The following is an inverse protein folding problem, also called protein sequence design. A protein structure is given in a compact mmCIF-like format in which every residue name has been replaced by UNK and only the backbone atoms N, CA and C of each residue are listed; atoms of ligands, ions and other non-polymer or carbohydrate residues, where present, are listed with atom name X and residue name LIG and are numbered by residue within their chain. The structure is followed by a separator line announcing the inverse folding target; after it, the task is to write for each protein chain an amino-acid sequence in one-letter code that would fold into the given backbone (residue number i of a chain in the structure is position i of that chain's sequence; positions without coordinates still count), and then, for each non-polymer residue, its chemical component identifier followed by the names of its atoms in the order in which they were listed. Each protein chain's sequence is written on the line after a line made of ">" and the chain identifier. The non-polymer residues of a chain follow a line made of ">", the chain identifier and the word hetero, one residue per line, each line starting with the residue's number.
data_IF_236973803741
#
_entry.id   IF_236973803741
#
_cell.length_a   1.000
_cell.length_b   1.000
_cell.length_c   1.000
_cell.angle_alpha   90.00
_cell.angle_beta   90.00
_cell.angle_gamma   90.00
#
_symmetry.space_group_name_H-M   'P 1'
#
loop_
_entity.id
_entity.type
_entity.pdbx_description
1 polymer ?
#
# COMPACT_ATOMS: atom_id res chain seq x y z
N UNK A 1 -11.22 15.44 17.46
CA UNK A 1 -11.05 14.36 16.37
C UNK A 1 -10.00 13.67 16.22
N UNK A 2 -10.58 12.36 16.36
CA UNK A 2 -9.26 11.05 16.24
C UNK A 2 -8.80 10.56 15.07
N UNK A 3 -7.58 10.78 15.13
CA UNK A 3 -7.53 10.38 13.32
C UNK A 3 -6.93 9.33 14.06
N UNK A 4 -6.26 7.62 13.05
CA UNK A 4 -5.98 6.64 12.74
C UNK A 4 -5.33 6.65 11.32
N UNK A 5 -3.84 6.60 11.81
CA UNK A 5 -2.56 6.58 11.17
C UNK A 5 -2.11 5.05 10.47
N UNK A 6 -2.49 4.28 9.58
CA UNK A 6 -2.18 3.00 8.72
C UNK A 6 -0.80 3.43 8.04
N UNK A 7 0.08 2.11 8.04
CA UNK A 7 0.86 2.27 7.08
C UNK A 7 1.51 0.72 7.05
N UNK A 8 2.63 0.60 5.91
CA UNK A 8 3.61 -0.45 5.37
C UNK A 8 2.43 -1.05 5.28
N UNK A 9 1.13 -2.34 4.91
CA UNK A 9 0.20 -2.67 4.79
C UNK A 9 0.73 -4.14 4.34
N UNK A 10 1.42 -4.07 3.00
CA UNK A 10 2.37 -4.55 1.88
C UNK A 10 1.70 -5.66 1.85
N UNK A 11 0.66 -5.48 1.28
CA UNK A 11 -0.31 -6.87 0.84
C UNK A 11 -0.43 -7.84 1.83
N UNK A 12 -0.69 -7.59 3.11
CA UNK A 12 -1.56 -8.92 4.22
C UNK A 12 -2.61 -8.41 4.23
N UNK A 13 -3.77 -8.82 3.47
CA UNK A 13 -4.94 -8.36 3.94
C UNK A 13 -5.53 -8.94 5.09
N UNK A 14 -4.93 -9.82 5.80
CA UNK A 14 -5.22 -10.77 7.19
C UNK A 14 -5.08 -9.23 8.07
N UNK A 15 -3.78 -8.94 8.36
CA UNK A 15 -3.48 -7.82 9.46
C UNK A 15 -4.38 -6.31 8.59
N UNK A 16 -4.24 -6.16 7.39
CA UNK A 16 -5.58 -4.83 7.06
C UNK A 16 -6.85 -5.25 7.98
N UNK A 17 -7.32 -6.22 7.83
CA UNK A 17 -8.82 -6.71 7.89
C UNK A 17 -8.60 -6.57 9.65
N UNK A 18 -8.05 -7.00 10.49
CA UNK A 18 -7.59 -6.99 11.57
C UNK A 18 -7.82 -5.20 12.22
N UNK A 19 -7.22 -4.70 11.76
CA UNK A 19 -6.18 -3.03 12.26
C UNK A 19 -7.63 -2.62 11.96
N UNK A 20 -8.64 -2.88 11.01
CA UNK A 20 -9.59 -2.06 10.50
C UNK A 20 -10.82 -2.20 11.46
N UNK A 21 -10.97 -3.54 11.66
CA UNK A 21 -11.68 -4.19 13.01
C UNK A 21 -11.16 -3.74 14.26
N UNK A 22 -9.87 -3.22 14.80
CA UNK A 22 -9.35 -2.78 15.80
C UNK A 22 -10.05 -1.02 15.96
N UNK A 23 -9.36 -0.41 14.90
CA UNK A 23 -9.65 0.93 14.76
C UNK A 23 -11.70 0.88 15.02
N UNK A 24 -12.44 0.38 14.37
CA UNK A 24 -13.94 0.54 14.36
C UNK A 24 -13.97 0.01 16.02
N UNK A 25 -13.72 0.23 16.82
CA UNK A 25 -13.50 -0.22 17.79
C UNK A 25 -13.36 0.97 18.88
N UNK A 26 -12.64 1.92 18.29
CA UNK A 26 -11.96 2.87 19.20
C UNK A 26 -12.28 4.16 19.41
N UNK A 27 -13.37 4.60 18.32
CA UNK A 27 -14.21 5.75 18.29
C UNK A 27 -13.20 7.08 17.30
N UNK A 28 -12.04 6.36 16.13
CA UNK A 28 -12.19 6.66 15.22
C UNK A 28 -12.56 7.32 14.46
N UNK A 29 -12.06 9.52 14.02
CA UNK A 29 -13.36 9.65 13.17
C UNK A 29 -12.83 9.70 11.49
N UNK A 30 -11.69 9.21 11.48
CA UNK A 30 -10.98 9.15 10.10
C UNK A 30 -9.77 8.16 10.31
N UNK A 31 -9.73 7.37 8.89
CA UNK A 31 -8.53 6.40 8.89
C UNK A 31 -7.76 7.30 7.83
N UNK A 32 -6.73 7.30 8.10
CA UNK A 32 -5.58 7.43 6.74
C UNK A 32 -4.66 6.85 6.34
N UNK A 33 -4.20 6.36 5.26
CA UNK A 33 -3.05 5.27 4.99
C UNK A 33 -1.64 6.26 4.40
N UNK A 34 -0.61 5.76 5.18
CA UNK A 34 0.69 6.72 4.50
C UNK A 34 1.48 5.92 3.58
N UNK A 35 0.50 4.76 3.00
CA UNK A 35 1.07 4.33 1.48
C UNK A 35 1.82 2.96 2.13
N UNK A 36 2.65 2.29 0.91
CA UNK A 36 3.14 1.15 0.97
C UNK A 36 2.10 -0.23 0.92
N UNK A 37 0.97 -0.14 0.02
CA UNK A 37 -0.19 -0.65 0.18
C UNK A 37 0.34 -2.53 -0.32
N UNK A 38 1.18 -2.47 -0.83
CA UNK A 38 1.41 -3.55 -1.70
C UNK A 38 2.81 -3.98 -2.05
N UNK A 39 3.31 -4.85 -2.33
CA UNK A 39 5.05 -5.88 -1.93
C UNK A 39 4.98 -6.96 -0.96
N UNK A 40 5.93 -7.42 -1.34
CA UNK A 40 5.96 -8.75 0.15
C UNK A 40 4.78 -9.69 -0.04
N UNK A 41 3.97 -9.24 0.14
CA UNK A 41 3.15 -10.46 0.72
C UNK A 41 2.01 -10.76 -0.37
N UNK A 42 1.12 -11.72 -0.49
CA UNK A 42 0.78 -12.55 -1.90
C UNK A 42 -0.91 -11.33 -2.48
N UNK A 43 -1.52 -10.86 -1.25
CA UNK A 43 -2.65 -9.75 -1.73
C UNK A 43 -2.89 -8.96 -2.17
N UNK A 44 -2.02 -8.25 -3.09
CA UNK A 44 -1.94 -6.94 -3.18
C UNK A 44 -3.28 -6.22 -3.65
N UNK A 45 -4.13 -7.00 -4.80
CA UNK A 45 -5.44 -6.61 -5.04
C UNK A 45 -6.25 -6.86 -3.67
N UNK A 46 -6.30 -7.36 -3.02
CA UNK A 46 -7.67 -7.68 -2.11
C UNK A 46 -7.43 -6.36 -1.16
N UNK A 47 -6.19 -5.99 -0.80
CA UNK A 47 -5.51 -4.63 -0.24
C UNK A 47 -6.29 -3.23 -0.52
N UNK A 48 -5.56 -3.60 -2.18
CA UNK A 48 -6.12 -2.00 -2.70
C UNK A 48 -8.11 -2.06 -2.73
N UNK A 49 -8.44 -3.16 -2.67
CA UNK A 49 -10.06 -2.85 -2.92
C UNK A 49 -10.35 -2.76 -2.04
N UNK A 50 -9.88 -3.04 -0.96
CA UNK A 50 -10.41 -3.14 0.59
C UNK A 50 -10.48 -1.08 1.01
N UNK A 51 -8.93 -0.52 0.62
CA UNK A 51 -8.76 0.84 0.80
C UNK A 51 -9.79 1.43 0.12
N UNK A 52 -10.06 1.21 -1.55
CA UNK A 52 -10.71 1.68 -2.31
C UNK A 52 -12.67 1.53 -2.07
N UNK A 53 -12.65 0.53 -1.31
CA UNK A 53 -13.86 0.09 -0.92
C UNK A 53 -14.66 1.15 0.54
N UNK A 54 -13.51 1.26 1.27
CA UNK A 54 -13.44 1.71 2.32
C UNK A 54 -13.16 3.70 1.83
N UNK A 55 -12.96 3.72 1.22
CA UNK A 55 -13.02 5.42 0.83
C UNK A 55 -11.51 5.70 2.03
N UNK A 56 -10.57 4.99 1.96
CA UNK A 56 -9.37 6.06 2.78
C UNK A 56 -8.49 6.51 2.06
N UNK A 57 -8.66 8.08 2.71
CA UNK A 57 -7.58 8.78 2.04
C UNK A 57 -6.16 7.82 2.03
N UNK A 58 -5.50 7.95 0.96
CA UNK A 58 -4.51 7.27 1.28
C UNK A 58 -2.79 8.02 0.48
N UNK A 59 -1.69 8.17 0.88
CA UNK A 59 -0.82 8.50 0.58
C UNK A 59 -0.30 7.47 -0.31
N UNK A 60 1.15 7.80 -1.50
CA UNK A 60 1.80 7.42 -2.31
C UNK A 60 2.86 6.81 -1.45
N UNK A 61 3.24 5.58 -0.97
CA UNK A 61 4.78 4.71 -0.86
C UNK A 61 4.93 4.63 -2.37
N UNK A 62 6.40 4.24 -1.50
CA UNK A 62 7.49 3.76 -2.78
C UNK A 62 6.68 2.87 -3.69
N UNK A 63 6.43 1.26 -3.19
CA UNK A 63 5.81 0.30 -3.88
C UNK A 63 4.22 0.18 -4.58
N UNK A 64 3.38 1.63 -3.80
CA UNK A 64 2.38 2.12 -4.64
C UNK A 64 2.86 2.76 -6.30
N UNK A 65 3.79 3.54 -5.83
CA UNK A 65 4.77 3.74 -7.84
C UNK A 65 5.20 2.84 -8.15
N UNK A 66 6.42 2.25 -7.84
CA UNK A 66 7.03 1.48 -8.44
C UNK A 66 6.13 0.72 -9.18
N UNK A 67 5.08 0.09 -9.06
CA UNK A 67 4.07 -0.96 -8.80
C UNK A 67 3.25 -0.12 -10.00
N UNK A 68 2.39 1.12 -9.52
CA UNK A 68 1.42 1.72 -10.60
C UNK A 68 2.56 2.29 -11.81
N UNK A 69 3.85 2.62 -12.07
CA UNK A 69 4.09 2.86 -12.83
C UNK A 69 5.24 1.92 -13.73
N UNK A 70 5.21 0.87 -12.99
CA UNK A 70 6.12 -0.21 -13.54
C UNK A 70 7.43 -0.35 -13.68
N UNK A 71 7.97 0.52 -12.47
CA UNK A 71 9.69 0.93 -12.40
C UNK A 71 10.34 -0.49 -12.29
N UNK A 72 11.58 -0.26 -12.47
CA UNK A 72 12.42 -1.35 -12.57
C UNK A 72 12.59 -1.71 -10.78
N UNK A 73 12.76 -0.86 -10.21
CA UNK A 73 13.55 -0.85 -8.72
C UNK A 73 12.09 -0.14 -8.01
N UNK A 74 12.04 -0.47 -6.53
CA UNK A 74 11.43 0.46 -5.74
C UNK A 74 11.65 1.80 -5.10
N UNK A 75 13.18 1.79 -5.17
CA UNK A 75 13.40 3.31 -4.48
C UNK A 75 13.57 3.10 -3.18
N UNK A 76 14.16 1.69 -2.54
CA UNK A 76 14.79 1.49 -1.56
C UNK A 76 15.92 1.02 -1.12
N UNK A 77 16.57 0.92 -0.44
CA UNK A 77 17.54 0.84 -0.15
C UNK A 77 17.92 -0.49 0.86
N UNK A 78 18.91 -1.53 0.39
CA UNK A 78 19.33 -2.75 0.46
C UNK A 78 20.53 -2.78 0.54
N UNK A 79 21.15 -3.34 2.11
CA UNK A 79 22.06 -3.58 2.61
C UNK A 79 23.07 -5.13 1.98
N UNK A 80 22.20 -5.83 0.78
CA UNK A 80 23.02 -6.84 0.53
C UNK A 80 22.23 -7.17 -1.18
N UNK A 81 23.24 -7.88 -1.82
CA UNK A 81 22.65 -8.46 -3.29
C UNK A 81 21.66 -9.04 -3.50
N UNK A 82 21.42 -10.07 -2.41
CA UNK A 82 20.64 -10.92 -1.78
C UNK A 82 19.49 -10.31 -1.95
N UNK A 83 19.49 -9.50 -0.71
CA UNK A 83 18.50 -8.77 -0.38
C UNK A 83 17.39 -7.97 -1.48
N UNK A 84 18.56 -7.12 -2.61
CA UNK A 84 18.08 -6.61 -2.95
C UNK A 84 17.21 -7.77 -4.59
N UNK A 85 17.95 -8.73 -4.67
CA UNK A 85 17.26 -10.01 -5.83
C UNK A 85 15.97 -9.86 -4.90
N UNK A 86 15.98 -10.22 -3.50
CA UNK A 86 14.20 -10.86 -3.75
C UNK A 86 13.88 -9.36 -3.11
N UNK A 87 14.03 -8.59 -3.25
CA UNK A 87 12.93 -7.07 -3.28
C UNK A 87 12.37 -6.64 -4.88
N UNK A 88 13.33 -7.28 -5.95
CA UNK A 88 13.00 -7.12 -7.11
C UNK A 88 12.06 -7.91 -7.65
N UNK A 89 12.15 -9.36 -7.16
CA UNK A 89 11.29 -10.42 -7.58
C UNK A 89 10.40 -10.10 -6.71
N UNK A 90 10.32 -9.95 -5.52
CA UNK A 90 8.87 -9.39 -4.88
C UNK A 90 8.51 -8.33 -5.59
N UNK A 91 8.73 -7.21 -6.08
CA UNK A 91 8.22 -5.95 -7.32
C UNK A 91 7.25 -6.77 -8.28
N UNK A 92 8.54 -7.16 -9.38
CA UNK A 92 7.84 -7.66 -10.38
C UNK A 92 6.77 -9.00 -10.48
N UNK A 93 6.91 -9.61 -9.36
CA UNK A 93 5.53 -10.59 -9.32
C UNK A 93 4.25 -9.28 -8.89
N UNK A 94 4.45 -8.66 -8.08
CA UNK A 94 3.36 -7.39 -7.37
C UNK A 94 2.90 -6.93 -9.07
N UNK A 95 3.48 -6.65 -9.71
CA UNK A 95 3.19 -5.87 -11.09
C UNK A 95 2.57 -6.62 -11.42
N UNK A 96 2.63 -7.89 -12.33
CA UNK A 96 2.19 -9.00 -12.81
C UNK A 96 0.95 -9.56 -12.44
N UNK A 97 0.50 -9.47 -10.54
CA UNK A 97 -0.44 -9.36 -10.29
C UNK A 97 -1.78 -8.60 -10.19
N UNK A 98 -0.96 -7.23 -9.71
CA UNK A 98 -2.16 -6.40 -9.86
C UNK A 98 -2.40 -5.58 -11.27
N UNK A 99 -3.96 -5.36 -10.85
CA UNK A 99 -4.56 -5.29 -11.78
C UNK A 99 -4.29 -3.96 -12.90
N UNK A 100 -4.60 -3.64 -13.91
CA UNK A 100 -4.23 -2.27 -14.76
C UNK A 100 -5.40 -1.12 -13.93
N UNK A 101 -6.98 -1.48 -13.27
CA UNK A 101 -7.39 -0.87 -12.79
C UNK A 101 -7.01 -0.18 -11.75
N UNK A 102 -6.21 -1.31 -10.57
CA UNK A 102 -5.59 -1.11 -9.41
C UNK A 102 -4.21 0.06 -9.41
N UNK A 103 -3.69 -0.50 -10.89
CA UNK A 103 -2.26 0.05 -11.05
C UNK A 103 -2.87 1.84 -11.24
N UNK A 104 -3.81 1.79 -11.99
CA UNK A 104 -4.08 3.35 -12.48
C UNK A 104 -4.54 3.97 -10.90
N UNK A 105 -5.17 3.30 -10.24
CA UNK A 105 -5.27 4.51 -8.78
C UNK A 105 -4.38 4.38 -8.12
N UNK A 106 -2.84 3.45 -8.30
CA UNK A 106 -2.17 3.56 -7.78
C UNK A 106 -0.83 4.62 -8.24
N UNK A 107 -0.98 4.64 -9.07
CA UNK A 107 -0.06 5.61 -10.23
C UNK A 107 -1.09 7.49 -9.74
N UNK A 108 -2.28 7.19 -9.51
CA UNK A 108 -2.68 8.66 -9.45
C UNK A 108 -3.26 9.06 -7.71
N UNK A 109 -2.49 8.31 -6.62
CA UNK A 109 -2.11 8.52 -5.37
C UNK A 109 -1.16 9.85 -5.34
N UNK A 110 -1.88 10.65 -4.45
CA UNK A 110 -1.11 12.07 -4.08
C UNK A 110 0.35 11.52 -3.23
N UNK A 111 1.34 12.16 -3.36
CA UNK A 111 2.50 12.08 -2.63
C UNK A 111 2.55 12.86 -1.69
N UNK A 112 1.54 14.04 -0.94
CA UNK A 112 1.42 14.76 -0.37
C UNK A 112 0.04 14.94 0.45
N UNK A 113 -0.29 15.44 1.16
CA UNK A 113 -1.69 15.54 1.73
C UNK A 113 -1.82 16.72 2.86
N UNK A 114 -2.31 18.00 2.45
CA UNK A 114 -3.14 18.06 4.28
C UNK A 114 -4.11 18.24 4.74
N UNK A 115 -3.79 17.96 5.88
CA UNK A 115 -5.43 17.91 6.79
C UNK A 115 -5.80 19.42 7.04
N UNK A 116 -7.30 19.63 7.14
CA UNK A 116 -7.69 21.04 7.55
C UNK A 116 -8.36 20.83 8.28
#
# INVERSE_FOLDING_TARGET
>A
MRIAFISDIHANIFALKKVIRDIDNQNVDRIICLGDLVGYATYPNEVINLIREKDIMTIQGNYDQSTGEDMMECGCDYETDEAMERASRSLFWTQDEVTEDNKEWLRNLPENKRLE
#
